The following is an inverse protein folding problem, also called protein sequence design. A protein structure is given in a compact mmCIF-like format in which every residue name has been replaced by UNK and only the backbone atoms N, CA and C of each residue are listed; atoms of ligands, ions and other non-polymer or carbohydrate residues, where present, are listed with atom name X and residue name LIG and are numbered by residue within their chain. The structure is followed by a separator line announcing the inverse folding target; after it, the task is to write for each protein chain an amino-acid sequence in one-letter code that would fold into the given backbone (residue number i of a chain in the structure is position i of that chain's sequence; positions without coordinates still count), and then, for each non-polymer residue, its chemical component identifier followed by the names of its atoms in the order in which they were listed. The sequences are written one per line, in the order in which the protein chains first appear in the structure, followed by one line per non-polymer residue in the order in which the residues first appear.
data_IF_197143517985
#
_entry.id   IF_197143517985
#
_cell.length_a   1.000
_cell.length_b   1.000
_cell.length_c   1.000
_cell.angle_alpha   90.00
_cell.angle_beta   90.00
_cell.angle_gamma   90.00
#
_symmetry.space_group_name_H-M   'P 1'
#
loop_
_entity.id
_entity.type
_entity.pdbx_description
1 polymer ?
#
# COMPACT_ATOMS: atom_id res chain seq x y z
N UNK A 1 -9.98 46.48 -1.44
CA UNK A 1 -8.71 46.72 -2.61
C UNK A 1 -9.82 46.08 -4.22
N UNK A 2 -10.24 46.68 -4.96
CA UNK A 2 -10.93 46.26 -6.00
C UNK A 2 -9.84 45.76 -7.09
N UNK A 3 -9.91 44.31 -6.99
CA UNK A 3 -9.03 43.24 -8.05
C UNK A 3 -8.66 43.97 -9.59
N UNK A 4 -9.95 44.62 -9.68
CA UNK A 4 -9.91 45.51 -11.22
C UNK A 4 -8.76 46.17 -11.57
N UNK A 5 -8.20 46.31 -10.38
CA UNK A 5 -7.33 47.39 -10.93
C UNK A 5 -5.60 46.71 -11.19
N UNK A 6 -5.37 45.39 -11.10
CA UNK A 6 -4.23 44.89 -11.57
C UNK A 6 -3.78 44.93 -12.96
N UNK A 7 -2.79 45.33 -13.13
CA UNK A 7 -2.37 44.65 -14.99
C UNK A 7 -3.01 43.46 -14.83
N UNK A 8 -3.13 43.07 -16.23
CA UNK A 8 -3.38 41.91 -16.99
C UNK A 8 -2.12 40.72 -16.59
N UNK A 9 -1.37 40.98 -17.49
CA UNK A 9 -0.23 40.30 -16.91
C UNK A 9 0.10 39.69 -15.84
N UNK A 10 -0.35 40.55 -14.74
CA UNK A 10 -0.23 40.41 -13.20
C UNK A 10 -1.54 39.16 -12.36
N UNK A 11 -3.03 39.74 -13.35
CA UNK A 11 -3.76 38.70 -12.98
C UNK A 11 -3.51 37.11 -13.88
N UNK A 12 -2.74 36.90 -15.12
CA UNK A 12 -2.63 36.28 -15.68
C UNK A 12 -1.38 35.11 -14.59
N UNK A 13 -0.47 35.93 -14.02
CA UNK A 13 0.76 35.57 -13.57
C UNK A 13 -0.14 34.98 -12.45
N UNK A 14 -0.76 34.91 -11.37
CA UNK A 14 -1.30 34.82 -10.06
C UNK A 14 -2.52 33.49 -10.52
N UNK A 15 -3.08 33.47 -11.71
CA UNK A 15 -3.76 32.30 -12.15
C UNK A 15 -3.16 31.14 -12.14
N UNK A 16 -2.31 31.57 -12.99
CA UNK A 16 -1.06 30.59 -13.26
C UNK A 16 -0.67 29.95 -12.17
N UNK A 17 0.54 30.29 -11.43
CA UNK A 17 0.53 30.05 -9.71
C UNK A 17 -0.43 29.19 -9.30
N UNK A 18 -1.64 29.91 -9.38
CA UNK A 18 -2.97 29.65 -8.45
C UNK A 18 -3.07 27.77 -9.15
N UNK A 19 -3.42 27.57 -10.48
CA UNK A 19 -3.61 26.43 -11.22
C UNK A 19 -2.68 25.56 -11.48
N UNK A 20 -1.46 25.95 -11.46
CA UNK A 20 0.25 24.96 -11.38
C UNK A 20 -0.05 24.38 -9.51
N UNK A 21 -0.24 24.93 -8.36
CA UNK A 21 -0.21 24.49 -7.27
C UNK A 21 -1.20 23.30 -7.15
N UNK A 22 -2.33 23.87 -7.55
CA UNK A 22 -3.69 23.02 -7.17
C UNK A 22 -2.92 21.78 -8.13
N UNK A 23 -2.70 21.76 -9.72
CA UNK A 23 -2.60 20.86 -10.11
C UNK A 23 -1.46 19.56 -9.55
N UNK A 24 -0.41 20.36 -9.03
CA UNK A 24 0.54 19.25 -8.41
C UNK A 24 0.20 18.59 -6.89
N UNK A 25 -1.02 19.61 -6.24
CA UNK A 25 -0.78 18.71 -4.89
C UNK A 25 -2.71 18.09 -5.25
N UNK A 26 -3.49 17.87 -6.48
CA UNK A 26 -4.32 17.14 -6.90
C UNK A 26 -3.39 15.59 -7.67
N UNK A 27 -2.35 15.97 -8.15
CA UNK A 27 -1.76 15.48 -9.01
C UNK A 27 -0.86 14.33 -7.75
N UNK A 28 -0.80 15.05 -6.94
CA UNK A 28 0.28 13.91 -5.38
C UNK A 28 -0.87 13.50 -4.77
N UNK A 29 -2.05 14.03 -4.53
CA UNK A 29 -3.48 13.47 -3.83
C UNK A 29 -3.78 12.33 -4.62
N UNK A 30 -3.99 12.44 -5.86
CA UNK A 30 -4.30 10.80 -6.72
C UNK A 30 -2.94 10.30 -6.22
N UNK A 31 -1.72 10.72 -6.72
CA UNK A 31 -0.86 9.41 -6.80
C UNK A 31 -0.63 8.93 -4.94
N UNK A 32 -0.73 9.41 -3.75
CA UNK A 32 -1.13 8.96 -3.01
C UNK A 32 -2.07 7.94 -2.39
N UNK A 33 -3.16 8.05 -3.20
CA UNK A 33 -4.45 7.78 -3.06
C UNK A 33 -4.16 6.18 -3.60
N UNK A 34 -3.62 6.03 -5.01
CA UNK A 34 -3.22 5.10 -5.51
C UNK A 34 -2.06 4.06 -4.69
N UNK A 35 -0.83 4.98 -4.18
CA UNK A 35 0.02 4.20 -3.70
C UNK A 35 0.07 3.29 -2.36
N UNK A 36 -1.45 4.58 -1.69
CA UNK A 36 -1.41 3.49 -0.82
C UNK A 36 -2.32 2.62 -1.02
N UNK A 37 -3.35 2.41 -1.84
CA UNK A 37 -4.16 1.10 -2.23
C UNK A 37 -3.40 -0.34 -2.22
N UNK A 38 -2.02 0.09 -3.35
CA UNK A 38 -1.33 -1.12 -3.67
C UNK A 38 -0.55 -1.21 -2.49
N UNK A 39 0.00 -0.29 -1.65
CA UNK A 39 0.40 -1.05 -0.39
C UNK A 39 0.18 -1.73 0.85
N UNK A 40 -1.26 -1.33 0.61
CA UNK A 40 -2.24 -2.29 1.56
C UNK A 40 -2.40 -3.95 0.97
N UNK A 41 -2.35 -4.06 -0.33
CA UNK A 41 -2.60 -5.35 -0.93
C UNK A 41 -1.17 -5.74 -0.63
N UNK A 42 -0.28 -5.29 -0.77
CA UNK A 42 1.42 -5.86 -0.80
C UNK A 42 1.23 -6.55 1.11
N UNK A 43 1.15 -5.65 1.96
CA UNK A 43 0.91 -5.32 3.15
C UNK A 43 0.04 -6.29 3.59
N UNK A 44 -1.32 -6.53 2.96
CA UNK A 44 -1.87 -7.87 3.13
C UNK A 44 -1.74 -9.35 3.13
N UNK A 45 -0.81 -9.72 1.89
CA UNK A 45 0.04 -10.25 1.10
C UNK A 45 1.04 -10.76 2.08
N UNK A 46 1.90 -10.22 2.26
CA UNK A 46 3.03 -10.57 3.36
C UNK A 46 2.75 -11.09 4.34
N UNK A 47 1.83 -10.30 5.08
CA UNK A 47 0.72 -11.01 6.75
C UNK A 47 0.41 -12.32 6.59
N UNK A 48 -0.62 -12.44 5.07
CA UNK A 48 -0.99 -13.92 4.66
C UNK A 48 0.13 -15.04 4.62
N UNK A 49 1.18 -14.27 3.89
CA UNK A 49 1.97 -15.28 3.60
C UNK A 49 3.01 -15.87 4.79
N UNK A 50 3.45 -14.61 6.04
CA UNK A 50 4.08 -14.83 6.87
C UNK A 50 2.69 -15.57 7.89
N UNK A 51 1.44 -15.52 8.18
CA UNK A 51 1.04 -16.06 8.93
C UNK A 51 0.65 -17.68 8.81
N UNK A 52 0.65 -17.78 7.14
CA UNK A 52 0.23 -19.25 6.85
C UNK A 52 1.98 -19.94 7.09
N UNK A 53 2.87 -19.48 6.84
CA UNK A 53 4.30 -20.40 7.25
C UNK A 53 4.42 -20.71 8.58
N UNK A 54 4.02 -19.37 9.70
CA UNK A 54 3.88 -20.02 10.87
C UNK A 54 2.80 -21.15 11.17
N UNK A 55 1.62 -20.85 10.78
CA UNK A 55 0.70 -21.81 10.78
C UNK A 55 0.84 -23.42 10.58
N UNK A 56 1.37 -23.82 9.32
CA UNK A 56 2.11 -24.36 8.69
C UNK A 56 3.05 -25.16 9.34
N UNK A 57 3.95 -24.69 9.72
CA UNK A 57 5.26 -24.83 10.71
C UNK A 57 4.38 -25.85 11.75
N UNK A 58 3.50 -24.91 12.48
CA UNK A 58 3.21 -25.51 14.14
C UNK A 58 2.30 -26.35 13.88
N UNK A 59 1.55 -26.55 12.47
CA UNK A 59 1.07 -27.71 12.23
C UNK A 59 2.15 -28.88 12.17
N UNK A 60 3.20 -28.91 11.61
CA UNK A 60 4.40 -29.76 10.96
C UNK A 60 4.38 -30.40 12.37
N UNK A 61 4.49 -29.14 13.33
CA UNK A 61 5.29 -29.46 14.54
C UNK A 61 4.62 -30.65 15.72
N UNK A 62 2.92 -30.00 15.47
CA UNK A 62 1.93 -30.91 16.08
C UNK A 62 1.74 -32.15 15.46
N UNK A 63 2.30 -32.22 14.45
CA UNK A 63 1.84 -33.87 13.40
C UNK A 63 2.98 -34.66 13.65
N UNK A 64 3.81 -34.03 14.02
CA UNK A 64 5.55 -35.14 14.58
C UNK A 64 5.31 -35.38 15.42
N UNK A 65 4.73 -34.46 16.37
CA UNK A 65 4.52 -35.09 17.73
C UNK A 65 3.53 -35.76 18.12
N UNK A 66 2.23 -36.13 17.51
CA UNK A 66 1.47 -36.78 17.68
C UNK A 66 1.71 -38.32 16.57
N UNK A 67 2.38 -37.98 15.85
CA UNK A 67 2.65 -39.27 15.46
C UNK A 67 4.22 -39.75 15.76
N UNK A 68 4.84 -39.41 17.17
CA UNK A 68 5.96 -39.79 17.88
C UNK A 68 5.46 -40.13 19.35
N UNK A 69 4.20 -39.87 19.71
CA UNK A 69 3.05 -40.23 20.79
C UNK A 69 2.93 -41.36 20.35
N UNK A 70 2.33 -41.55 19.33
CA UNK A 70 1.77 -42.53 18.55
C UNK A 70 3.00 -43.96 18.71
N UNK A 71 3.31 -44.14 17.76
CA UNK A 71 5.04 -44.76 17.60
C UNK A 71 5.28 -45.48 19.33
N UNK A 72 5.59 -44.10 20.11
CA UNK A 72 5.59 -44.40 21.48
C UNK A 72 4.51 -45.59 22.46
N UNK A 73 3.56 -45.41 21.63
CA UNK A 73 2.66 -46.24 22.04
C UNK A 73 2.75 -47.95 21.40
N UNK A 74 2.89 -47.82 20.27
CA UNK A 74 3.41 -48.93 19.24
C UNK A 74 5.01 -49.16 19.71
N UNK A 75 5.57 -49.10 20.51
CA UNK A 75 6.70 -49.02 21.10
C UNK A 75 6.72 -50.49 22.04
N UNK A 76 5.52 -49.66 22.90
CA UNK A 76 5.27 -50.14 23.82
C UNK A 76 4.72 -51.54 24.06
N UNK A 77 3.92 -51.26 22.80
CA UNK A 77 3.01 -52.85 22.27
C UNK A 77 4.51 -54.05 22.03
N UNK A 78 5.20 -53.70 20.78
CA UNK A 78 6.07 -54.25 20.13
C UNK A 78 7.33 -54.83 21.27
N UNK A 79 7.01 -54.21 22.79
CA UNK A 79 8.23 -54.36 23.43
C UNK A 79 9.62 -54.26 22.79
N UNK A 80 10.37 -54.50 23.88
CA UNK A 80 12.13 -54.84 23.29
C UNK A 80 12.63 -55.76 23.02
N UNK A 81 11.54 -56.65 22.64
CA UNK A 81 12.02 -58.04 22.24
C UNK A 81 12.87 -58.99 22.64
N UNK A 82 13.15 -59.15 24.62
CA UNK A 82 13.52 -59.54 25.42
C UNK A 82 12.12 -60.09 26.22
N UNK A 83 11.21 -59.42 25.83
CA UNK A 83 10.14 -59.53 27.07
C UNK A 83 8.68 -60.09 27.05
N UNK A 84 8.37 -60.17 25.52
CA UNK A 84 7.24 -60.21 24.66
C UNK A 84 6.03 -58.92 24.56
N UNK A 85 5.67 -59.08 23.74
CA UNK A 85 4.31 -58.14 23.17
C UNK A 85 4.01 -57.69 25.08
N UNK A 86 3.92 -56.35 25.02
CA UNK A 86 2.91 -55.45 25.63
C UNK A 86 1.08 -55.83 25.82
N UNK A 87 0.62 -55.72 26.39
CA UNK A 87 -0.36 -56.05 26.62
C UNK A 87 -1.54 -54.50 26.29
N UNK A 88 -2.81 -55.58 25.90
CA UNK A 88 -3.68 -54.47 25.13
C UNK A 88 -3.88 -53.20 26.17
N UNK A 89 -3.98 -53.74 27.23
CA UNK A 89 -4.47 -52.55 28.35
C UNK A 89 -3.31 -51.43 28.36
N UNK A 90 -2.27 -51.30 28.07
CA UNK A 90 -1.07 -50.99 28.07
C UNK A 90 -1.21 -49.73 26.64
N UNK A 91 -1.75 -50.53 25.57
CA UNK A 91 -1.91 -49.66 24.43
C UNK A 91 -3.00 -48.41 24.57
N UNK A 92 -3.84 -49.04 25.12
CA UNK A 92 -5.29 -48.14 26.09
C UNK A 92 -5.21 -47.27 26.69
N UNK A 93 -4.16 -47.43 27.78
CA UNK A 93 -3.71 -46.26 28.42
C UNK A 93 -2.81 -45.48 27.96
N UNK A 94 -1.88 -46.15 27.26
CA UNK A 94 -0.97 -44.98 26.49
C UNK A 94 -2.06 -44.26 25.43
N UNK A 95 -3.26 -44.96 24.84
CA UNK A 95 -3.68 -43.87 24.36
C UNK A 95 -4.44 -42.74 25.14
N UNK A 96 -5.09 -42.82 26.34
CA UNK A 96 -5.78 -42.17 26.91
C UNK A 96 -5.30 -41.22 27.72
N UNK A 97 -4.19 -41.65 28.04
CA UNK A 97 -2.58 -40.54 28.50
C UNK A 97 -1.94 -39.61 27.92
N UNK A 98 -2.34 -39.91 26.15
CA UNK A 98 -2.40 -38.96 25.71
C UNK A 98 -3.19 -38.24 24.75
N UNK A 99 -4.28 -38.49 25.25
CA UNK A 99 -5.81 -37.74 24.41
C UNK A 99 -5.80 -38.22 23.57
N UNK A 100 -5.83 -39.50 23.23
CA UNK A 100 -6.38 -40.06 21.76
C UNK A 100 -7.76 -40.56 22.01
N UNK A 101 -8.68 -40.42 21.19
CA UNK A 101 -10.06 -40.57 21.79
C UNK A 101 -10.08 -42.36 21.02
N UNK A 102 -9.22 -42.69 19.93
CA UNK A 102 -9.30 -44.01 20.00
C UNK A 102 -7.99 -44.65 19.45
N UNK A 103 -7.72 -45.78 19.27
CA UNK A 103 -6.56 -46.98 18.92
C UNK A 103 -7.25 -48.27 18.37
N UNK A 104 -6.63 -48.33 17.13
CA UNK A 104 -7.06 -49.79 16.33
C UNK A 104 -5.70 -50.12 16.20
N UNK A 105 -5.95 -51.51 15.54
CA UNK A 105 -5.04 -52.31 15.23
C UNK A 105 -5.29 -52.65 13.84
N UNK A 106 -4.66 -52.29 12.59
CA UNK A 106 -4.66 -52.67 11.24
C UNK A 106 -3.54 -53.71 10.37
N UNK A 107 -4.35 -54.72 9.76
CA UNK A 107 -3.84 -56.18 9.07
C UNK A 107 -3.48 -55.59 8.04
N UNK A 108 -2.47 -57.10 7.32
CA UNK A 108 -2.49 -56.42 5.99
C UNK A 108 -3.57 -56.82 4.91
N UNK A 109 -4.59 -57.30 5.35
CA UNK A 109 -5.75 -57.73 4.49
C UNK A 109 -7.12 -56.59 4.85
N UNK A 110 -6.83 -55.71 5.55
CA UNK A 110 -7.67 -54.48 5.91
C UNK A 110 -8.48 -54.59 7.70
N UNK A 111 -7.93 -55.93 7.89
CA UNK A 111 -8.76 -56.28 9.20
C UNK A 111 -8.62 -55.20 10.17
N UNK A 112 -9.71 -54.68 10.73
CA UNK A 112 -9.08 -53.90 11.81
C UNK A 112 -9.87 -54.67 13.78
N UNK A 113 -9.06 -54.25 14.18
CA UNK A 113 -9.05 -54.56 15.54
C UNK A 113 -8.99 -53.48 16.55
N UNK A 114 -10.16 -52.78 16.89
CA UNK A 114 -10.37 -51.68 17.94
C UNK A 114 -9.85 -52.08 19.40
N UNK A 115 -9.12 -51.12 20.10
CA UNK A 115 -8.50 -51.54 20.65
C UNK A 115 -8.85 -50.72 22.20
N UNK A 116 -9.14 -49.45 21.74
CA UNK A 116 -9.71 -48.42 22.58
C UNK A 116 -10.75 -47.27 21.86
N UNK A 117 -11.77 -46.89 21.94
CA UNK A 117 -12.86 -46.25 21.83
C UNK A 117 -13.71 -46.58 20.67
N UNK A 118 -14.63 -46.01 20.02
CA UNK A 118 -15.40 -46.11 19.18
C UNK A 118 -15.05 -46.18 17.43
N UNK A 119 -15.11 -46.97 16.76
CA UNK A 119 -14.90 -47.10 15.42
C UNK A 119 -15.35 -45.78 14.49
N UNK A 120 -14.40 -45.53 13.24
CA UNK A 120 -14.27 -44.29 13.10
C UNK A 120 -14.27 -44.67 11.43
N UNK A 121 -15.00 -43.92 10.22
CA UNK A 121 -15.15 -44.02 8.95
C UNK A 121 -14.13 -43.39 8.16
N UNK A 122 -13.66 -43.97 7.87
CA UNK A 122 -12.20 -43.13 6.94
C UNK A 122 -13.07 -42.62 5.48
N UNK A 123 -13.05 -40.81 5.03
CA UNK A 123 -13.44 -40.40 4.38
C UNK A 123 -12.73 -41.23 2.82
N UNK A 124 -11.28 -41.17 2.75
CA UNK A 124 -10.86 -41.85 1.52
C UNK A 124 -10.03 -43.22 1.89
N UNK A 125 -10.63 -44.56 2.06
CA UNK A 125 -10.47 -45.32 2.51
C UNK A 125 -9.28 -46.47 1.84
N UNK A 126 -9.23 -46.16 0.61
CA UNK A 126 -8.25 -46.72 -0.19
C UNK A 126 -6.67 -46.29 0.04
N UNK A 127 -6.63 -45.05 -0.36
CA UNK A 127 -5.35 -44.36 0.30
C UNK A 127 -4.55 -44.51 1.27
N UNK A 128 -5.27 -44.55 2.39
CA UNK A 128 -4.96 -44.56 4.30
C UNK A 128 -4.55 -46.18 4.02
N UNK A 129 -5.27 -47.15 3.13
CA UNK A 129 -4.87 -48.66 3.56
C UNK A 129 -3.70 -48.69 2.85
N UNK A 130 -3.23 -48.41 1.49
CA UNK A 130 -1.84 -48.81 0.84
C UNK A 130 -1.12 -47.62 1.28
N UNK A 131 -1.43 -46.70 2.14
CA UNK A 131 0.12 -46.39 3.26
C UNK A 131 0.69 -47.46 4.25
N UNK A 132 -0.42 -47.89 5.13
CA UNK A 132 -0.75 -49.33 6.15
C UNK A 132 0.28 -50.15 5.71
N UNK A 133 -0.37 -50.93 4.65
CA UNK A 133 0.34 -51.90 3.65
C UNK A 133 2.07 -51.25 3.81
N UNK A 134 2.38 -50.18 3.28
CA UNK A 134 3.69 -50.34 2.70
C UNK A 134 4.38 -49.59 4.41
N UNK A 135 3.77 -50.00 5.34
CA UNK A 135 4.18 -49.45 6.55
C UNK A 135 4.60 -47.92 6.77
N UNK A 136 3.58 -47.09 6.46
CA UNK A 136 4.17 -45.40 6.13
C UNK A 136 3.61 -45.09 7.46
N UNK A 137 4.32 -43.63 7.53
CA UNK A 137 3.65 -42.49 8.47
C UNK A 137 2.12 -41.98 7.79
N UNK A 138 1.07 -42.09 8.13
CA UNK A 138 0.36 -41.42 7.10
C UNK A 138 -1.02 -40.70 8.08
N UNK A 139 -1.49 -39.52 8.19
CA UNK A 139 -2.48 -38.78 8.77
C UNK A 139 -3.56 -38.57 7.78
N UNK A 140 -5.01 -38.72 7.89
CA UNK A 140 -5.98 -38.93 7.12
C UNK A 140 -7.20 -38.47 8.24
N UNK A 141 -7.96 -37.87 7.54
CA UNK A 141 -9.29 -37.19 7.91
C UNK A 141 -10.41 -38.74 7.83
N UNK A 142 -10.79 -38.58 8.66
CA UNK A 142 -12.16 -39.80 9.14
C UNK A 142 -13.32 -39.00 10.17
N UNK A 143 -14.21 -39.73 10.57
CA UNK A 143 -15.59 -39.22 11.09
C UNK A 143 -15.83 -40.43 12.25
N UNK A 144 -16.28 -39.83 13.09
CA UNK A 144 -16.79 -41.21 14.30
C UNK A 144 -18.31 -41.52 13.96
N UNK A 145 -19.07 -41.87 15.05
CA UNK A 145 -19.88 -42.60 14.69
C UNK A 145 -21.18 -41.63 15.35
N UNK A 146 -20.65 -40.40 15.75
CA UNK A 146 -21.70 -39.23 16.07
C UNK A 146 -21.68 -38.69 14.49
N UNK A 147 -20.85 -38.38 14.40
CA UNK A 147 -20.72 -37.48 12.46
C UNK A 147 -19.81 -36.62 12.91
N UNK A 148 -18.92 -36.63 13.97
CA UNK A 148 -17.90 -35.32 14.32
C UNK A 148 -16.27 -36.00 13.84
N UNK A 149 -15.50 -35.00 13.55
CA UNK A 149 -14.15 -35.04 12.67
C UNK A 149 -13.28 -35.64 13.54
N UNK A 150 -12.39 -36.92 13.23
CA UNK A 150 -11.51 -37.57 13.57
C UNK A 150 -10.10 -37.18 12.64
N UNK A 151 -8.89 -37.14 13.82
CA UNK A 151 -7.87 -37.11 12.38
C UNK A 151 -7.00 -38.21 12.78
N UNK A 152 -6.88 -39.57 11.99
CA UNK A 152 -6.19 -40.56 12.15
C UNK A 152 -4.85 -40.47 12.34
N UNK A 153 -3.68 -40.53 12.64
CA UNK A 153 -2.41 -41.27 12.56
C UNK A 153 -1.80 -42.25 12.71
N UNK A 154 -1.64 -43.21 11.76
CA UNK A 154 -1.18 -44.19 11.07
C UNK A 154 0.31 -44.67 11.50
N UNK A 155 1.05 -45.64 12.18
CA UNK A 155 2.47 -45.68 12.61
C UNK A 155 2.52 -47.40 12.34
N UNK A 156 3.55 -47.91 11.87
CA UNK A 156 4.10 -49.15 12.28
C UNK A 156 4.23 -49.79 13.53
N UNK A 157 3.39 -50.91 13.02
CA UNK A 157 3.31 -51.46 14.67
C UNK A 157 3.00 -53.11 14.35
N UNK A 158 4.06 -54.06 14.66
CA UNK A 158 3.24 -55.89 14.07
C UNK A 158 3.45 -55.80 15.72
N UNK A 159 1.79 -56.26 15.63
CA UNK A 159 1.57 -56.77 17.09
C UNK A 159 0.18 -57.58 16.83
N UNK A 160 0.60 -59.21 17.56
CA UNK A 160 -0.87 -60.28 17.57
C UNK A 160 -2.32 -59.82 17.88
N UNK A 161 -3.00 -59.71 16.66
CA UNK A 161 -4.07 -59.63 16.93
C UNK A 161 -5.23 -60.78 17.25
N UNK A 162 -6.20 -60.65 17.92
CA UNK A 162 -7.37 -61.80 18.41
C UNK A 162 -7.58 -62.63 16.93
N UNK A 163 -7.30 -62.60 16.02
CA UNK A 163 -7.84 -63.66 14.74
C UNK A 163 -6.76 -64.03 14.70
N UNK A 164 -5.88 -63.96 15.69
CA UNK A 164 -4.38 -64.79 15.18
C UNK A 164 -3.56 -64.27 13.74
N UNK A 165 -3.93 -63.04 13.51
CA UNK A 165 -2.77 -62.45 12.71
C UNK A 165 -2.37 -61.60 13.49
N UNK A 166 -0.99 -61.03 12.24
CA UNK A 166 -0.32 -60.04 13.11
C UNK A 166 -0.66 -59.06 12.31
N UNK A 167 -0.66 -57.68 12.74
CA UNK A 167 -0.91 -55.94 12.38
C UNK A 167 0.14 -55.99 11.78
N UNK A 168 -0.27 -54.66 10.68
CA UNK A 168 1.51 -53.64 10.12
C UNK A 168 1.30 -52.52 11.07
N UNK A 169 0.15 -51.99 11.21
CA UNK A 169 0.40 -50.89 11.81
C UNK A 169 -0.72 -50.70 12.52
N UNK A 170 -0.59 -49.75 13.73
CA UNK A 170 -2.00 -49.14 14.49
C UNK A 170 -1.73 -47.71 13.98
N UNK A 171 -3.16 -47.29 14.45
CA UNK A 171 -4.00 -46.34 13.80
C UNK A 171 -4.87 -45.31 15.54
N UNK A 172 -4.11 -44.29 15.81
CA UNK A 172 -4.84 -43.49 16.93
C UNK A 172 -5.50 -42.25 16.23
N UNK A 173 -6.52 -42.14 16.68
CA UNK A 173 -7.65 -41.01 16.67
C UNK A 173 -7.38 -39.57 17.70
N UNK A 174 -7.33 -38.31 16.99
CA UNK A 174 -7.84 -36.81 17.47
C UNK A 174 -8.75 -36.73 16.57
N UNK A 175 -9.57 -35.49 18.24
CA UNK A 175 -10.58 -34.88 17.66
C UNK A 175 -10.72 -33.87 16.43
N UNK A 176 -10.98 -33.12 15.54
CA UNK A 176 -10.44 -31.91 14.55
C UNK A 176 -10.98 -30.79 15.39
N UNK A 177 -11.82 -30.95 16.60
CA UNK A 177 -12.39 -29.60 17.13
C UNK A 177 -10.81 -29.39 18.21
N UNK A 178 -10.07 -30.64 18.95
CA UNK A 178 -8.97 -30.45 19.39
C UNK A 178 -7.72 -29.54 18.42
N UNK A 179 -7.77 -30.11 17.47
CA UNK A 179 -6.54 -29.83 16.50
C UNK A 179 -6.49 -28.16 16.23
N UNK A 180 -8.21 -27.78 15.56
CA UNK A 180 -8.58 -26.62 15.68
C UNK A 180 -8.09 -25.44 16.77
N UNK A 181 -8.40 -25.91 17.92
CA UNK A 181 -7.95 -24.90 19.05
C UNK A 181 -6.63 -24.86 19.58
N UNK A 182 -5.92 -26.21 19.17
CA UNK A 182 -4.00 -26.26 19.09
C UNK A 182 -3.36 -25.51 18.31
N UNK A 183 -4.25 -25.25 17.02
CA UNK A 183 -3.45 -24.39 15.88
C UNK A 183 -3.71 -23.10 15.72
N UNK A 184 -4.95 -22.79 16.46
CA UNK A 184 -5.48 -21.21 16.98
C UNK A 184 -6.01 -20.78 15.52
N UNK A 185 -6.95 -21.79 15.09
CA UNK A 185 -7.24 -21.37 13.19
C UNK A 185 -8.82 -20.50 14.18
N UNK A 186 -9.21 -20.37 14.94
CA UNK A 186 -10.39 -19.76 15.21
C UNK A 186 -10.00 -18.80 16.42
N UNK A 187 -9.19 -18.07 16.36
CA UNK A 187 -8.72 -16.73 17.48
C UNK A 187 -9.75 -15.33 16.89
N UNK A 188 -10.78 -15.43 17.64
CA UNK A 188 -11.88 -14.29 17.56
C UNK A 188 -10.99 -12.69 18.17
N UNK A 189 -9.58 -12.96 18.01
CA UNK A 189 -8.83 -11.67 18.03
C UNK A 189 -7.91 -11.32 16.78
N UNK A 190 -7.89 -12.26 15.96
CA UNK A 190 -7.12 -12.33 14.59
C UNK A 190 -7.86 -11.46 13.49
N UNK A 191 -7.06 -11.22 12.85
CA UNK A 191 -7.82 -9.95 11.63
C UNK A 191 -8.63 -11.04 10.77
N UNK A 192 -8.31 -12.21 10.37
CA UNK A 192 -8.31 -13.31 9.41
C UNK A 192 -8.57 -14.28 10.36
N UNK A 193 -9.55 -15.31 9.42
CA UNK A 193 -9.74 -16.75 9.83
C UNK A 193 -9.55 -18.00 8.75
N UNK A 194 -9.31 -18.61 9.36
CA UNK A 194 -8.46 -20.19 8.75
C UNK A 194 -8.55 -21.35 9.30
N UNK A 195 -9.08 -22.38 8.19
CA UNK A 195 -9.24 -23.78 7.78
C UNK A 195 -8.52 -24.40 7.32
N UNK A 196 -8.32 -25.86 7.42
CA UNK A 196 -8.14 -27.06 6.55
C UNK A 196 -9.28 -27.74 5.71
N UNK A 197 -8.78 -27.85 4.51
CA UNK A 197 -9.84 -28.45 3.60
C UNK A 197 -8.77 -29.52 2.66
N UNK A 198 -9.28 -30.85 2.61
CA UNK A 198 -9.07 -31.64 1.63
C UNK A 198 -9.01 -31.04 0.36
N UNK A 199 -8.22 -31.90 -1.25
CA UNK A 199 -8.35 -31.59 -2.08
C UNK A 199 -9.50 -31.60 -2.99
N UNK A 200 -10.66 -32.08 -2.41
CA UNK A 200 -12.14 -32.04 -3.47
C UNK A 200 -12.76 -30.91 -2.39
N UNK A 201 -12.19 -30.07 -1.62
CA UNK A 201 -12.82 -28.78 -0.98
C UNK A 201 -13.90 -29.26 0.56
N UNK A 202 -13.72 -30.39 1.18
CA UNK A 202 -14.40 -30.70 2.08
C UNK A 202 -13.07 -30.63 3.35
N UNK A 203 -13.72 -29.68 4.55
CA UNK A 203 -13.06 -29.24 5.46
C UNK A 203 -12.61 -30.77 6.60
N UNK A 204 -11.43 -30.80 6.67
CA UNK A 204 -10.59 -31.12 8.07
C UNK A 204 -10.80 -30.99 8.96
N UNK A 205 -10.45 -29.70 9.20
CA UNK A 205 -11.00 -28.44 10.60
C UNK A 205 -11.47 -27.45 9.83
N UNK A 206 -12.52 -26.98 10.74
CA UNK A 206 -13.19 -26.20 10.96
C UNK A 206 -12.94 -24.78 11.70
N UNK A 207 -13.08 -23.65 11.44
CA UNK A 207 -13.92 -22.34 12.05
C UNK A 207 -14.84 -22.54 12.06
N UNK A 208 -15.69 -21.70 12.94
CA UNK A 208 -17.14 -21.28 13.25
C UNK A 208 -17.88 -20.48 12.00
N UNK A 209 -18.22 -21.67 11.19
CA UNK A 209 -18.04 -21.02 9.42
C UNK A 209 -19.37 -21.27 8.61
N UNK A 210 -20.79 -21.13 9.49
CA UNK A 210 -22.20 -21.02 8.70
C UNK A 210 -22.86 -22.09 8.38
N UNK A 211 -22.33 -23.72 8.54
CA UNK A 211 -23.00 -24.57 8.07
C UNK A 211 -22.63 -25.25 6.40
N UNK A 212 -21.57 -24.43 6.05
CA UNK A 212 -21.40 -25.33 4.46
C UNK A 212 -20.25 -26.26 4.78
N UNK A 213 -20.92 -28.12 3.99
CA UNK A 213 -19.53 -28.69 4.54
C UNK A 213 -18.64 -28.76 3.50
N UNK A 214 -18.43 -27.79 2.63
CA UNK A 214 -17.80 -28.07 1.57
C UNK A 214 -16.96 -26.43 1.17
N UNK A 215 -15.87 -26.24 1.24
CA UNK A 215 -15.24 -25.13 0.49
C UNK A 215 -15.51 -24.62 -0.80
N UNK A 216 -16.10 -25.03 -1.24
CA UNK A 216 -15.96 -24.62 -2.97
C UNK A 216 -17.33 -24.17 -3.29
N UNK A 217 -18.26 -24.83 -2.15
CA UNK A 217 -19.76 -24.66 -2.04
C UNK A 217 -20.23 -23.12 -1.62
N UNK A 218 -19.18 -23.14 -0.64
CA UNK A 218 -19.29 -21.55 -0.02
C UNK A 218 -18.94 -20.50 -0.75
N UNK A 219 -17.40 -20.78 -1.06
CA UNK A 219 -16.83 -20.11 -2.58
C UNK A 219 -18.17 -19.83 -3.29
N UNK A 220 -18.79 -20.67 -4.21
CA UNK A 220 -19.94 -20.48 -4.95
C UNK A 220 -21.28 -19.63 -4.25
N UNK A 221 -21.35 -19.92 -2.84
CA UNK A 221 -22.55 -18.74 -2.38
C UNK A 221 -22.01 -17.73 -2.34
N UNK A 222 -20.62 -17.37 -2.20
CA UNK A 222 -20.21 -15.74 -1.45
C UNK A 222 -20.09 -15.10 -3.04
N UNK A 223 -20.00 -15.89 -4.33
CA UNK A 223 -19.96 -15.56 -5.20
C UNK A 223 -21.30 -15.08 -5.99
N UNK A 224 -22.62 -16.10 -5.42
CA UNK A 224 -23.84 -16.15 -6.36
C UNK A 224 -24.88 -14.85 -6.44
N UNK A 225 -24.40 -13.79 -4.91
CA UNK A 225 -25.60 -12.85 -5.43
C UNK A 225 -25.00 -11.78 -6.11
N UNK A 226 -23.98 -12.18 -7.27
CA UNK A 226 -23.45 -11.17 -8.01
C UNK A 226 -23.80 -11.64 -9.39
N UNK A 227 -23.61 -11.02 -10.59
CA UNK A 227 -22.98 -11.33 -12.10
C UNK A 227 -21.67 -12.14 -12.30
N UNK A 228 -21.31 -12.28 -10.95
CA UNK A 228 -19.94 -12.84 -11.10
C UNK A 228 -19.71 -14.08 -10.78
N UNK A 229 -19.02 -15.03 -12.15
CA UNK A 229 -19.52 -16.65 -12.15
C UNK A 229 -17.87 -16.94 -11.26
N UNK A 230 -18.33 -17.91 -10.51
CA UNK A 230 -17.45 -18.22 -8.95
C UNK A 230 -16.45 -19.80 -10.23
N UNK A 231 -16.94 -19.90 -10.65
CA UNK A 231 -16.25 -21.17 -11.93
C UNK A 231 -15.04 -21.20 -11.63
N UNK A 232 -14.32 -20.15 -12.74
CA UNK A 232 -13.00 -19.89 -12.73
C UNK A 232 -12.27 -19.84 -11.91
N UNK A 233 -12.55 -19.19 -10.68
CA UNK A 233 -11.73 -19.01 -9.42
C UNK A 233 -11.55 -20.71 -8.43
N UNK A 234 -12.81 -21.11 -8.34
CA UNK A 234 -13.37 -22.61 -7.74
C UNK A 234 -11.81 -23.45 -8.83
N UNK A 235 -11.61 -23.26 -10.07
CA UNK A 235 -11.20 -24.23 -11.10
C UNK A 235 -9.56 -23.59 -10.77
N UNK A 236 -8.79 -22.61 -10.88
CA UNK A 236 -7.42 -21.85 -10.47
C UNK A 236 -7.66 -22.68 -8.60
N UNK A 237 -8.22 -22.41 -8.30
CA UNK A 237 -7.73 -22.59 -6.57
C UNK A 237 -7.53 -24.36 -6.71
N UNK A 238 -8.31 -25.31 -7.53
CA UNK A 238 -7.92 -26.75 -7.73
C UNK A 238 -6.73 -27.14 -8.42
N UNK A 239 -6.08 -26.31 -9.18
CA UNK A 239 -5.58 -26.61 -10.10
C UNK A 239 -4.40 -26.03 -9.18
N UNK A 240 -3.86 -24.89 -8.63
CA UNK A 240 -2.67 -24.61 -7.54
C UNK A 240 -2.73 -26.06 -6.55
N UNK A 241 -3.92 -26.63 -6.16
CA UNK A 241 -4.01 -27.64 -5.22
C UNK A 241 -3.17 -28.54 -5.51
N UNK A 242 -3.91 -29.13 -7.25
CA UNK A 242 -2.61 -29.99 -7.94
C UNK A 242 -1.48 -29.63 -8.11
N UNK A 243 -0.89 -28.73 -7.89
CA UNK A 243 0.23 -28.69 -8.30
C UNK A 243 1.65 -28.33 -7.35
N UNK A 244 0.40 -28.21 -6.05
CA UNK A 244 1.02 -28.18 -4.69
C UNK A 244 1.71 -26.77 -4.94
N UNK A 245 1.44 -25.95 -5.24
CA UNK A 245 1.86 -24.51 -5.28
C UNK A 245 1.31 -23.37 -4.51
N UNK A 246 1.65 -22.33 -4.25
CA UNK A 246 0.88 -21.40 -3.46
C UNK A 246 0.17 -20.46 -3.89
N UNK A 247 -1.42 -20.41 -3.68
CA UNK A 247 -2.20 -19.64 -4.09
C UNK A 247 -2.87 -18.41 -3.81
N UNK A 248 -2.88 -17.23 -4.49
CA UNK A 248 -3.45 -16.11 -3.31
C UNK A 248 -4.28 -15.37 -4.74
N UNK A 249 -5.71 -15.01 -3.97
CA UNK A 249 -6.90 -14.55 -4.79
C UNK A 249 -7.23 -13.56 -3.81
N UNK A 250 -7.84 -12.14 -4.79
CA UNK A 250 -8.39 -11.21 -3.80
C UNK A 250 -9.89 -11.04 -4.48
N UNK A 251 -11.33 -11.57 -3.67
CA UNK A 251 -12.47 -11.77 -4.07
C UNK A 251 -13.02 -10.29 -3.69
N UNK A 252 -13.78 -9.55 -4.44
CA UNK A 252 -14.63 -8.42 -4.45
C UNK A 252 -15.94 -8.97 -4.72
N UNK A 253 -16.93 -9.20 -3.41
CA UNK A 253 -18.12 -9.45 -3.27
C UNK A 253 -19.00 -8.33 -2.60
N UNK A 254 -20.44 -8.17 -3.12
CA UNK A 254 -21.18 -7.23 -1.85
C UNK A 254 -20.39 -6.00 -1.66
N UNK A 255 -19.59 -5.44 -2.09
CA UNK A 255 -18.98 -4.33 -1.58
C UNK A 255 -17.80 -4.73 -0.41
N UNK A 256 -17.40 -5.90 0.29
CA UNK A 256 -16.46 -6.46 0.54
C UNK A 256 -15.45 -6.64 -0.26
N UNK A 257 -14.14 -6.75 -0.11
CA UNK A 257 -12.90 -7.70 -0.20
C UNK A 257 -12.55 -8.53 0.48
N UNK A 258 -11.89 -9.68 0.16
CA UNK A 258 -11.49 -10.79 0.60
C UNK A 258 -9.77 -11.21 0.26
N UNK A 259 -9.22 -11.05 0.69
CA UNK A 259 -8.11 -11.54 0.29
C UNK A 259 -7.87 -13.65 0.87
N UNK A 260 -7.73 -14.09 0.00
CA UNK A 260 -7.53 -15.48 0.09
C UNK A 260 -6.33 -15.95 -0.29
N UNK A 261 -5.43 -16.70 0.82
CA UNK A 261 -4.23 -17.49 0.64
C UNK A 261 -4.38 -18.92 0.86
N UNK A 262 -4.21 -19.66 -0.41
CA UNK A 262 -3.93 -21.13 0.10
C UNK A 262 -2.61 -22.13 0.29
N UNK A 263 -2.34 -23.23 0.85
CA UNK A 263 -0.89 -23.55 0.70
C UNK A 263 -1.06 -25.07 1.29
N UNK A 264 0.27 -25.72 1.24
CA UNK A 264 0.05 -26.90 0.69
C UNK A 264 0.39 -27.59 2.73
N UNK A 265 -0.10 -28.06 3.16
CA UNK A 265 0.01 -28.93 4.65
C UNK A 265 1.27 -30.13 3.88
N UNK A 266 2.21 -30.51 5.40
CA UNK A 266 3.23 -31.16 5.14
C UNK A 266 2.28 -32.32 5.84
N UNK A 267 3.08 -33.35 5.55
CA UNK A 267 2.40 -34.90 5.65
C UNK A 267 1.73 -35.33 5.15
N UNK A 268 0.59 -34.56 4.76
CA UNK A 268 -1.02 -34.78 4.12
C UNK A 268 -1.13 -34.38 2.93
N UNK A 269 -2.59 -34.54 2.07
CA UNK A 269 -3.00 -34.13 1.03
C UNK A 269 -3.78 -32.77 1.48
N UNK A 270 -3.58 -31.96 2.18
CA UNK A 270 -4.54 -30.78 3.04
C UNK A 270 -3.79 -29.51 2.63
N UNK A 271 -4.76 -28.93 2.94
CA UNK A 271 -4.36 -27.58 2.69
C UNK A 271 -5.29 -26.39 3.58
N UNK A 272 -4.16 -25.50 3.73
CA UNK A 272 -4.55 -24.37 4.95
C UNK A 272 -5.04 -23.29 3.85
N UNK A 273 -5.99 -22.82 4.54
CA UNK A 273 -7.06 -21.76 3.39
C UNK A 273 -7.20 -20.54 4.60
N UNK A 274 -6.67 -19.56 4.28
CA UNK A 274 -6.46 -18.38 5.27
C UNK A 274 -7.83 -17.42 4.88
N UNK A 275 -8.60 -16.49 5.17
CA UNK A 275 -9.17 -15.69 4.73
C UNK A 275 -8.82 -14.20 5.24
N UNK A 276 -8.61 -13.17 4.50
CA UNK A 276 -8.56 -11.79 5.87
C UNK A 276 -9.51 -10.90 4.69
N UNK A 277 -10.61 -10.60 5.70
CA UNK A 277 -11.45 -9.61 5.08
C UNK A 277 -11.09 -8.04 4.98
N UNK A 278 -10.84 -7.29 3.77
CA UNK A 278 -10.34 -6.18 3.53
C UNK A 278 -10.77 -5.61 4.83
N UNK A 279 -12.30 -5.65 4.90
CA UNK A 279 -13.02 -4.07 5.49
C UNK A 279 -12.54 -3.93 6.97
N UNK A 280 -12.19 -4.87 7.12
CA UNK A 280 -11.07 -4.50 8.85
C UNK A 280 -10.09 -4.15 8.07
N UNK A 281 -9.24 -4.27 7.69
CA UNK A 281 -7.74 -3.30 7.37
C UNK A 281 -8.03 -2.34 6.88
N UNK A 282 -9.09 -1.71 5.83
CA UNK A 282 -9.89 -0.89 4.82
C UNK A 282 -10.48 0.12 6.22
N UNK A 283 -10.97 -0.11 7.07
CA UNK A 283 -11.02 0.83 8.76
C UNK A 283 -10.44 1.34 9.27
N UNK A 284 -9.34 0.38 9.85
CA UNK A 284 -8.06 1.15 10.13
C UNK A 284 -6.98 1.74 9.08
N UNK A 285 -6.87 1.58 8.15
CA UNK A 285 -6.35 2.05 6.90
C UNK A 285 -6.69 3.24 6.25
N UNK A 286 -7.88 3.00 5.85
CA UNK A 286 -8.77 4.36 5.39
C UNK A 286 -8.82 5.70 6.79
N UNK A 287 -8.79 5.05 7.67
CA UNK A 287 -8.35 6.72 9.11
C UNK A 287 -7.04 6.84 8.73
N UNK A 288 -6.45 6.53 9.09
CA UNK A 288 -4.71 6.64 8.17
C UNK A 288 -4.53 7.44 6.98
N UNK A 289 -5.63 6.71 6.15
CA UNK A 289 -5.67 7.46 4.19
C UNK A 289 -6.27 9.16 4.61
N UNK A 290 -7.43 9.14 5.38
CA UNK A 290 -8.58 9.88 5.10
C UNK A 290 -7.53 11.38 5.94
N UNK A 291 -6.58 11.33 7.00
CA UNK A 291 -5.95 11.86 7.66
C UNK A 291 -4.64 12.45 6.98
N UNK A 292 -4.08 11.44 5.76
CA UNK A 292 -2.75 11.64 5.00
C UNK A 292 -3.72 12.76 4.25
N UNK A 293 -4.69 12.57 3.64
CA UNK A 293 -5.37 13.71 2.51
C UNK A 293 -5.66 15.01 3.32
N UNK A 294 -5.97 15.11 4.44
CA UNK A 294 -6.21 16.16 5.31
C UNK A 294 -4.97 17.24 5.62
N UNK A 295 -4.19 16.05 5.61
CA UNK A 295 -2.64 17.01 6.05
C UNK A 295 -2.18 17.49 4.21
N UNK A 296 -2.10 17.14 3.63
CA UNK A 296 -2.22 17.39 2.11
C UNK A 296 -3.03 18.39 1.73
N UNK A 297 -4.13 18.87 2.18
CA UNK A 297 -4.88 19.66 1.76
C UNK A 297 -4.72 20.75 2.51
N UNK A 298 -4.74 20.81 4.29
CA UNK A 298 -4.09 21.86 4.81
C UNK A 298 -2.72 22.01 4.49
N UNK A 299 -1.50 21.35 4.08
CA UNK A 299 -0.19 22.01 3.52
C UNK A 299 -0.44 23.03 2.16
N UNK A 300 -1.14 22.41 1.43
CA UNK A 300 -1.67 22.65 -0.02
C UNK A 300 -2.10 24.68 0.52
N UNK A 301 -3.00 24.52 1.25
CA UNK A 301 -3.39 26.07 1.88
C UNK A 301 -2.99 26.57 2.08
N UNK A 302 -1.93 26.14 3.09
CA UNK A 302 -0.96 27.09 4.01
C UNK A 302 0.21 27.60 2.65
N UNK A 303 0.53 26.35 1.64
CA UNK A 303 1.51 26.92 0.53
C UNK A 303 0.38 28.07 -0.26
N UNK A 304 -0.48 28.39 -0.50
CA UNK A 304 -1.19 29.01 -1.55
C UNK A 304 -1.12 30.20 -0.88
N UNK A 305 -1.56 30.23 0.44
CA UNK A 305 -1.48 31.35 1.33
C UNK A 305 -0.29 32.18 1.52
N UNK A 306 0.93 31.59 1.41
CA UNK A 306 1.99 31.59 2.14
C UNK A 306 2.83 32.85 0.09
N UNK A 307 2.22 31.77 -0.51
CA UNK A 307 2.30 32.72 -2.21
C UNK A 307 1.17 33.75 -2.32
N UNK A 308 0.53 33.57 -1.64
CA UNK A 308 -0.34 35.32 -1.93
C UNK A 308 -0.07 36.25 -1.64
N UNK A 309 0.68 35.76 -0.21
CA UNK A 309 1.04 36.93 0.93
C UNK A 309 2.36 37.81 0.23
N UNK A 310 3.23 36.75 0.33
CA UNK A 310 4.82 37.30 -0.71
C UNK A 310 4.02 37.66 -2.00
N UNK A 311 3.24 37.47 -2.81
CA UNK A 311 2.90 38.35 -3.84
C UNK A 311 2.55 39.27 -3.84
N UNK A 312 1.78 39.91 -2.92
CA UNK A 312 1.00 40.53 -1.90
C UNK A 312 2.04 41.68 -1.81
N UNK A 313 2.89 41.19 -1.03
CA UNK A 313 4.07 41.75 -0.18
C UNK A 313 5.30 42.49 -1.42
N UNK A 314 5.28 41.99 -2.37
CA UNK A 314 6.02 41.94 -3.46
C UNK A 314 5.45 43.47 -4.57
N UNK A 315 4.05 42.85 -4.65
CA UNK A 315 3.28 43.52 -5.63
C UNK A 315 3.40 45.42 -4.44
N UNK A 316 3.08 45.33 -3.64
CA UNK A 316 3.38 46.60 -2.90
C UNK A 316 4.53 47.29 -2.73
N UNK A 317 5.70 46.52 -2.49
CA UNK A 317 6.72 47.09 -2.83
C UNK A 317 7.07 47.91 -4.48
N UNK A 318 6.67 46.50 -5.11
CA UNK A 318 6.27 47.25 -7.13
C UNK A 318 5.97 48.50 -7.34
N UNK A 319 4.47 49.06 -6.50
CA UNK A 319 3.98 50.22 -6.70
C UNK A 319 5.01 51.25 -6.08
N UNK A 320 5.29 50.73 -5.04
CA UNK A 320 5.71 52.14 -4.14
C UNK A 320 7.27 52.46 -4.93
N UNK A 321 7.94 51.30 -5.82
CA UNK A 321 9.36 52.07 -6.72
C UNK A 321 8.67 52.43 -8.17
N UNK A 322 7.48 51.89 -8.54
CA UNK A 322 6.96 52.84 -9.72
C UNK A 322 6.29 54.07 -9.61
N UNK A 323 5.74 54.16 -8.32
CA UNK A 323 5.49 55.87 -7.67
C UNK A 323 6.76 56.56 -7.79
N UNK A 324 7.84 56.26 -7.49
CA UNK A 324 8.79 56.70 -7.35
C UNK A 324 9.87 57.12 -8.28
N UNK A 325 9.39 56.45 -8.88
CA UNK A 325 10.29 56.53 -10.35
C UNK A 325 9.45 57.41 -11.32
N UNK A 326 8.37 57.55 -11.12
CA UNK A 326 7.26 58.54 -11.88
C UNK A 326 7.55 59.66 -11.24
N UNK A 327 7.64 59.94 -9.81
CA UNK A 327 7.90 61.14 -9.43
C UNK A 327 9.35 62.21 -9.62
N UNK A 328 10.21 61.14 -9.85
CA UNK A 328 11.77 61.37 -10.19
C UNK A 328 11.48 61.76 -11.84
N UNK A 329 10.85 61.16 -12.77
CA UNK A 329 10.62 61.48 -13.81
C UNK A 329 9.90 63.15 -14.53
N UNK A 330 9.29 63.31 -13.41
CA UNK A 330 8.52 64.74 -13.48
C UNK A 330 9.43 65.50 -12.76
N UNK A 331 10.20 65.74 -11.71
CA UNK A 331 11.22 66.23 -11.37
C UNK A 331 12.18 66.29 -12.14
N UNK A 332 12.92 65.38 -13.10
CA UNK A 332 13.95 65.28 -14.13
C UNK A 332 13.50 66.68 -15.51
N UNK A 333 11.75 65.99 -15.79
CA UNK A 333 11.06 66.91 -16.80
C UNK A 333 10.91 68.54 -16.15
N UNK A 334 10.93 68.80 -14.89
CA UNK A 334 11.00 70.43 -14.34
C UNK A 334 12.05 70.60 -14.71
N UNK A 335 13.22 69.81 -13.96
CA UNK A 335 14.98 70.46 -14.36
C UNK A 335 15.19 70.57 -15.65
N UNK A 336 14.66 69.82 -16.68
CA UNK A 336 15.31 69.60 -18.10
C UNK A 336 14.57 71.02 -18.37
N UNK A 337 13.36 71.39 -18.38
CA UNK A 337 12.62 72.26 -18.91
C UNK A 337 13.30 73.73 -18.14
N UNK A 338 13.69 73.88 -16.95
CA UNK A 338 14.02 75.13 -16.70
C UNK A 338 15.76 75.05 -17.08
N UNK A 339 16.48 74.19 -17.22
CA UNK A 339 18.08 74.24 -18.02
C UNK A 339 17.65 75.05 -19.55
N UNK A 340 16.44 74.36 -20.22
CA UNK A 340 16.59 74.47 -21.07
C UNK A 340 15.95 76.14 -21.52
N UNK A 341 15.19 76.57 -20.56
CA UNK A 341 14.31 77.87 -20.60
C UNK A 341 15.72 79.01 -20.26
N UNK A 342 16.67 78.56 -19.02
CA UNK A 342 18.48 78.85 -19.32
C UNK A 342 19.32 79.48 -20.11
N UNK A 343 19.24 77.55 -20.54
CA UNK A 343 20.16 78.51 -21.89
C UNK A 343 19.62 79.02 -23.01
N UNK A 344 18.36 79.21 -23.17
CA UNK A 344 17.57 80.20 -24.15
C UNK A 344 18.34 81.92 -23.78
N UNK A 345 17.51 81.87 -22.84
CA UNK A 345 17.19 83.53 -22.59
C UNK A 345 19.08 83.64 -22.41
N UNK A 346 19.99 82.57 -22.52
CA UNK A 346 21.26 82.98 -22.19
C UNK A 346 21.91 83.07 -23.51
N UNK A 347 21.67 82.09 -24.60
CA UNK A 347 21.82 82.63 -25.92
C UNK A 347 21.10 83.83 -26.12
N UNK A 348 19.19 84.43 -26.08
CA UNK A 348 19.20 85.35 -26.50
C UNK A 348 20.09 86.73 -26.50
N UNK A 349 20.44 86.58 -24.94
CA UNK A 349 21.11 87.79 -24.12
C UNK A 349 23.03 87.88 -24.84
N UNK A 350 23.39 86.66 -25.06
CA UNK A 350 24.59 86.95 -26.24
C UNK A 350 24.65 87.57 -27.49
N UNK A 351 23.03 86.95 -28.11
CA UNK A 351 22.99 87.20 -29.53
C UNK A 351 22.77 89.28 -29.22
N UNK A 352 21.65 89.13 -28.66
CA UNK A 352 21.52 90.83 -28.07
C UNK A 352 22.59 91.62 -27.80
N UNK A 353 23.55 90.99 -27.34
CA UNK A 353 25.25 91.93 -26.41
C UNK A 353 25.80 91.97 -28.27
N UNK A 354 25.54 90.87 -28.52
CA UNK A 354 26.74 90.43 -29.84
C UNK A 354 26.15 91.66 -30.78
N UNK A 355 24.93 91.84 -30.86
CA UNK A 355 24.38 93.13 -31.81
C UNK A 355 24.65 94.34 -31.05
N UNK A 356 24.42 94.50 -29.89
CA UNK A 356 24.84 96.27 -29.19
C UNK A 356 25.94 96.58 -29.13
N UNK A 357 27.33 95.53 -29.22
CA UNK A 357 28.24 95.52 -29.34
C UNK A 357 28.73 95.80 -31.21
N UNK A 358 28.29 95.21 -31.86
CA UNK A 358 28.14 95.20 -33.29
C UNK A 358 28.19 96.42 -33.62
N UNK A 359 27.31 96.96 -33.60
CA UNK A 359 26.22 97.99 -33.89
C UNK A 359 27.23 99.68 -33.38
N UNK A 360 27.78 99.77 -32.93
CA UNK A 360 28.71 100.47 -32.22
C UNK A 360 29.85 100.53 -32.99
N UNK A 361 30.34 99.22 -32.53
CA UNK A 361 31.59 98.82 -33.39
C UNK A 361 31.79 99.41 -35.06
N UNK A 362 30.53 98.85 -35.58
CA UNK A 362 30.86 99.35 -37.00
C UNK A 362 30.85 100.10 -37.06
N UNK A 363 29.87 101.27 -36.22
CA UNK A 363 29.99 102.83 -36.76
C UNK A 363 31.47 103.51 -36.53
N UNK A 364 31.91 103.20 -35.46
CA UNK A 364 33.69 103.29 -34.87
C UNK A 364 34.68 102.80 -36.29
N UNK A 365 34.32 101.45 -36.87
CA UNK A 365 34.60 100.98 -38.09
C UNK A 365 34.84 102.08 -39.36
N UNK A 366 33.57 102.34 -39.24
CA UNK A 366 33.07 102.90 -40.41
C UNK A 366 33.40 104.77 -40.33
N UNK A 367 33.55 104.83 -39.34
CA UNK A 367 34.02 106.35 -39.14
C UNK A 367 35.39 107.01 -39.46
N UNK A 368 35.71 105.69 -38.67
CA UNK A 368 37.44 105.36 -38.70
C UNK A 368 37.92 105.75 -40.36
N UNK A 369 37.37 104.75 -40.76
CA UNK A 369 37.50 104.38 -42.15
C UNK A 369 37.36 105.27 -43.08
N UNK A 370 36.04 106.14 -42.78
CA UNK A 370 35.89 107.65 -43.53
C UNK A 370 37.18 109.01 -42.88
N UNK A 371 37.33 108.73 -42.03
CA UNK A 371 38.30 109.89 -41.72
C UNK A 371 39.50 109.18 -42.31
N UNK A 372 40.18 107.96 -42.11
CA UNK A 372 41.64 108.17 -42.86
C UNK A 372 41.32 107.77 -44.39
N UNK A 373 40.15 107.75 -45.53
CA UNK A 373 39.83 107.88 -46.53
C UNK A 373 40.00 109.82 -47.05
N UNK A 374 39.43 109.93 -45.85
CA UNK A 374 39.76 111.83 -46.17
C UNK A 374 40.61 112.62 -45.43
N UNK A 375 41.44 111.94 -45.13
CA UNK A 375 42.69 112.41 -43.98
C UNK A 375 43.30 113.81 -44.47
N UNK A 376 43.00 114.14 -45.95
CA UNK A 376 43.34 115.45 -46.65
C UNK A 376 42.41 116.49 -46.69
N UNK A 377 41.44 116.45 -45.88
CA UNK A 377 40.37 117.74 -45.40
C UNK A 377 40.31 117.37 -43.67
N UNK A 378 41.04 118.70 -42.57
CA UNK A 378 41.19 118.08 -41.59
C UNK A 378 39.58 118.31 -41.06
N UNK A 379 38.53 119.25 -41.75
CA UNK A 379 37.42 119.67 -41.06
C UNK A 379 36.61 118.24 -41.27
N UNK A 380 36.75 117.41 -42.04
CA UNK A 380 35.63 116.44 -42.63
C UNK A 380 36.17 114.99 -41.30
N UNK A 381 37.39 115.03 -41.31
CA UNK A 381 38.09 114.20 -40.40
C UNK A 381 37.59 114.61 -38.99
N UNK A 382 37.70 115.52 -38.41
CA UNK A 382 37.44 116.17 -37.06
C UNK A 382 36.03 115.69 -36.65
N UNK A 383 34.79 115.49 -38.11
CA UNK A 383 33.69 115.68 -38.11
C UNK A 383 33.43 114.42 -38.14
N UNK A 384 33.80 113.30 -38.63
CA UNK A 384 33.84 111.76 -38.63
C UNK A 384 34.23 110.61 -36.80
N UNK A 385 35.48 111.89 -36.80
CA UNK A 385 35.72 111.26 -35.34
C UNK A 385 35.42 112.15 -34.01
N UNK A 386 34.14 112.91 -34.07
CA UNK A 386 33.52 113.29 -33.28
C UNK A 386 31.72 112.96 -33.43
N UNK A 387 31.35 112.27 -34.03
CA UNK A 387 30.19 111.49 -33.74
C UNK A 387 30.17 109.97 -34.02
#
# INVERSE_FOLDING_TARGET
MKINALPHSFKVSIAVMICLTVFVFSFMGIYIHNMSENTVIDIGTSYMEGMNEQISLHFKTVIELRLTMAESIAHIATGDGSSGYGSKEDIEYGAIARHFMCAALYSSDGEIEMIYGDPVALNHPELFLDSIVNGERKVAPATDSSGEGVILFSVPCEYPMSSGKNSLSMVVGLSTQYMGEVLFLDSNRSLSYSFVICKDGNYVVRGDDGGHTNYFDRLSDIFGDEELDSAPYIEQLKEAMSTDDDYSLIIQSGGSRRHLYCTSLPYCDWYLVTVLPFDMLDHEISGMGANWLTIVYISSFAVIAMLLYIFFRYFRLFRSQVAELKRMNIEMDAARREAEQANAAKQEFLSSMSHDIRTPMNAIIGMTALATNNAGNPEQVRNYLQK
#
